data_IF_716253177225
#
_entry.id   IF_716253177225
#
_cell.length_a   1.000
_cell.length_b   1.000
_cell.length_c   1.000
_cell.angle_alpha   90.00
_cell.angle_beta   90.00
_cell.angle_gamma   90.00
#
_symmetry.space_group_name_H-M   'P 1'
#
loop_
_entity.id
_entity.type
_entity.pdbx_description
1 polymer ?
#
# COMPACT_ATOMS: atom_id res chain seq x y z
N UNK A 1 -1.03 5.45 10.93
CA UNK A 1 -1.87 4.26 10.21
C UNK A 1 -3.11 3.96 11.26
N UNK A 2 -4.08 3.21 10.73
CA UNK A 2 -5.27 3.26 11.53
C UNK A 2 -5.39 1.60 12.17
N UNK A 3 -6.21 0.82 12.80
CA UNK A 3 -6.16 -0.57 13.13
C UNK A 3 -5.47 -1.31 11.75
N UNK A 4 -4.55 -2.22 11.87
CA UNK A 4 -3.86 -3.00 10.93
C UNK A 4 -4.40 -4.13 10.94
N UNK A 5 -5.44 -5.01 12.03
CA UNK A 5 -5.85 -6.50 12.46
C UNK A 5 -4.92 -7.14 12.50
N UNK A 6 -5.22 -7.94 12.81
CA UNK A 6 -4.61 -9.59 13.41
C UNK A 6 -4.65 -10.79 12.02
N UNK A 7 -4.04 -10.52 11.58
CA UNK A 7 -4.17 -11.57 10.35
C UNK A 7 -3.44 -12.52 10.12
N UNK A 8 -3.04 -13.29 11.38
CA UNK A 8 -2.98 -14.71 12.22
C UNK A 8 -4.60 -15.22 12.11
N UNK A 9 -5.24 -14.65 12.24
CA UNK A 9 -6.75 -14.67 12.76
C UNK A 9 -7.56 -14.24 11.71
N UNK A 10 -7.35 -13.77 10.73
CA UNK A 10 -8.38 -12.87 9.98
C UNK A 10 -9.06 -13.82 8.62
N UNK A 11 -10.08 -14.14 8.71
CA UNK A 11 -10.33 -15.12 7.36
C UNK A 11 -11.45 -14.06 6.47
N UNK A 12 -10.76 -13.43 5.93
CA UNK A 12 -11.60 -12.33 4.58
C UNK A 12 -11.83 -12.55 4.07
N UNK A 13 -12.68 -14.14 3.93
CA UNK A 13 -13.96 -14.49 3.12
C UNK A 13 -15.09 -14.13 4.09
N UNK A 14 -15.46 -13.74 5.40
CA UNK A 14 -15.92 -13.61 6.26
C UNK A 14 -16.55 -12.40 6.57
N UNK A 15 -17.96 -11.99 6.43
CA UNK A 15 -18.59 -10.48 6.02
C UNK A 15 -18.07 -10.17 7.82
N UNK A 16 -18.54 -11.10 8.98
CA UNK A 16 -18.10 -10.53 10.48
C UNK A 16 -16.54 -10.23 10.43
N UNK A 17 -15.72 -10.43 10.10
CA UNK A 17 -14.02 -9.99 9.99
C UNK A 17 -14.40 -8.53 9.32
N UNK A 18 -15.10 -8.35 8.55
CA UNK A 18 -14.84 -6.70 7.78
C UNK A 18 -15.76 -5.78 8.89
N UNK A 19 -17.14 -6.43 8.97
CA UNK A 19 -17.57 -5.23 10.17
C UNK A 19 -16.09 -4.94 11.67
N UNK A 20 -15.60 -6.25 11.91
CA UNK A 20 -15.00 -5.66 13.02
C UNK A 20 -14.00 -4.53 12.70
N UNK A 21 -13.21 -4.86 11.58
CA UNK A 21 -12.30 -4.33 11.29
C UNK A 21 -12.72 -2.43 10.89
N UNK A 22 -13.97 -2.49 10.42
CA UNK A 22 -14.30 -1.32 10.56
C UNK A 22 -14.81 -0.24 11.60
N UNK A 23 -15.20 -0.92 12.70
CA UNK A 23 -15.46 -0.74 13.90
C UNK A 23 -14.18 -0.16 14.36
N UNK A 24 -13.40 -1.38 14.40
CA UNK A 24 -12.01 -0.80 15.02
C UNK A 24 -11.14 0.33 14.19
N UNK A 25 -11.36 0.29 13.07
CA UNK A 25 -10.76 1.33 12.65
C UNK A 25 -11.50 2.79 12.73
N UNK A 26 -12.96 2.82 12.95
CA UNK A 26 -13.03 4.07 13.74
C UNK A 26 -13.19 4.81 15.03
N UNK A 27 -13.35 3.60 15.93
CA UNK A 27 -12.48 3.75 17.12
C UNK A 27 -10.98 3.90 17.17
N UNK A 28 -9.88 3.83 16.33
CA UNK A 28 -8.87 4.21 16.71
C UNK A 28 -8.33 5.66 15.94
N UNK A 29 -9.65 5.66 14.90
CA UNK A 29 -9.22 7.39 14.15
C UNK A 29 -9.94 7.97 15.18
N UNK A 30 -11.10 7.93 15.66
CA UNK A 30 -12.00 8.76 16.59
C UNK A 30 -10.54 9.23 17.70
N UNK A 31 -9.99 8.10 18.48
CA UNK A 31 -8.50 8.46 19.41
C UNK A 31 -7.43 9.31 18.73
N UNK A 32 -7.16 9.00 17.23
CA UNK A 32 -6.08 9.38 16.97
C UNK A 32 -6.55 10.86 16.59
N UNK A 33 -7.64 11.14 15.95
CA UNK A 33 -7.99 12.55 15.72
C UNK A 33 -8.42 13.38 16.86
N UNK A 34 -8.87 13.17 18.07
CA UNK A 34 -9.38 13.66 19.42
C UNK A 34 -7.69 14.46 19.69
N UNK A 35 -6.34 13.50 19.28
CA UNK A 35 -5.03 13.56 19.95
C UNK A 35 -4.27 14.41 18.69
N UNK A 36 -4.37 14.52 17.69
CA UNK A 36 -3.39 14.73 16.60
C UNK A 36 -4.04 15.10 15.48
N UNK A 37 -5.79 15.52 15.53
CA UNK A 37 -6.43 15.65 13.82
C UNK A 37 -6.00 17.31 13.16
N UNK A 38 -5.75 18.13 14.22
CA UNK A 38 -5.37 19.33 14.00
C UNK A 38 -3.70 19.91 13.84
N UNK A 39 -2.92 18.39 14.41
CA UNK A 39 -1.45 18.65 14.24
C UNK A 39 -0.88 19.07 12.78
N UNK A 40 -0.25 20.18 12.79
CA UNK A 40 0.05 20.87 11.59
C UNK A 40 0.84 19.65 10.52
N UNK A 41 1.75 18.62 11.32
CA UNK A 41 2.52 17.81 10.47
C UNK A 41 1.33 16.62 9.91
N UNK A 42 0.20 16.97 10.35
CA UNK A 42 -0.58 15.38 9.77
C UNK A 42 -1.22 15.77 8.58
N UNK A 43 -0.48 15.29 7.24
CA UNK A 43 -0.89 14.86 6.25
C UNK A 43 -2.12 14.45 5.86
N UNK A 44 -2.29 13.42 6.36
CA UNK A 44 -3.54 12.27 5.78
C UNK A 44 -3.73 11.33 6.76
N UNK A 45 -4.79 10.29 6.61
CA UNK A 45 -4.76 9.06 7.17
C UNK A 45 -4.51 7.66 6.63
N UNK A 46 -4.09 6.69 7.03
CA UNK A 46 -3.87 5.53 6.18
C UNK A 46 -4.38 4.45 6.75
N UNK A 47 -5.37 3.57 5.63
CA UNK A 47 -5.91 2.49 6.58
C UNK A 47 -5.21 1.32 6.07
N UNK A 48 -4.37 0.52 6.90
CA UNK A 48 -3.42 -0.50 6.98
C UNK A 48 -3.69 -1.86 6.43
N UNK A 49 -4.61 -1.73 5.64
CA UNK A 49 -5.20 -3.32 5.46
C UNK A 49 -4.05 -3.40 3.98
N UNK A 50 -3.86 -4.70 4.41
CA UNK A 50 -2.54 -4.88 3.20
C UNK A 50 -3.23 -6.32 2.69
N UNK A 51 -4.37 -5.51 1.85
CA UNK A 51 -4.39 -6.30 0.18
C UNK A 51 -3.62 -6.47 -0.64
N UNK A 52 -3.60 -7.77 -1.38
CA UNK A 52 -2.55 -8.52 -2.61
C UNK A 52 -3.34 -8.58 -4.20
N UNK A 53 -2.88 -8.51 -5.28
CA UNK A 53 -2.97 -9.37 -6.28
C UNK A 53 -3.13 -10.74 -6.24
N UNK A 54 -2.23 -11.25 -5.24
CA UNK A 54 -1.87 -13.00 -4.91
C UNK A 54 -3.41 -13.72 -5.14
N UNK A 55 -3.28 -14.72 -5.14
CA UNK A 55 -4.40 -15.80 -5.02
C UNK A 55 -4.34 -16.36 -3.73
N UNK A 56 -4.22 -16.06 -3.04
CA UNK A 56 -3.86 -16.99 -1.34
C UNK A 56 -3.45 -15.97 -0.55
N UNK A 57 -4.66 -15.97 0.44
CA UNK A 57 -5.02 -17.45 0.67
C UNK A 57 -6.74 -17.10 0.21
N UNK A 58 -7.13 -15.69 0.13
CA UNK A 58 -8.76 -15.38 -0.79
C UNK A 58 -8.55 -14.79 -1.97
N UNK A 59 -9.16 -15.21 -2.99
CA UNK A 59 -9.50 -14.22 -4.11
C UNK A 59 -10.43 -13.28 -4.01
N UNK A 60 -9.14 -12.44 -3.54
CA UNK A 60 -10.13 -10.37 -3.48
C UNK A 60 -9.89 -10.08 -4.92
N UNK A 61 -9.79 -11.04 -5.94
CA UNK A 61 -10.19 -11.00 -7.52
C UNK A 61 -11.41 -11.05 -7.73
N UNK A 62 -12.09 -11.70 -6.78
CA UNK A 62 -13.55 -12.40 -7.55
C UNK A 62 -14.50 -11.79 -6.50
N UNK A 63 -15.65 -12.18 -6.99
CA UNK A 63 -17.12 -12.02 -5.78
C UNK A 63 -17.23 -13.14 -4.97
N UNK A 64 -17.94 -13.03 -3.45
CA UNK A 64 -18.20 -11.77 -2.74
C UNK A 64 -17.22 -10.98 -2.49
N UNK A 65 -15.76 -11.25 -2.65
CA UNK A 65 -14.40 -10.84 -1.18
C UNK A 65 -13.79 -9.52 -2.60
N UNK A 66 -14.57 -9.06 -3.64
CA UNK A 66 -13.92 -8.13 -4.16
C UNK A 66 -14.72 -6.71 -3.36
N UNK A 67 -16.28 -7.20 -3.27
CA UNK A 67 -17.10 -5.96 -2.87
C UNK A 67 -16.79 -5.88 -1.60
N UNK A 68 -16.62 -6.93 -0.74
CA UNK A 68 -16.39 -7.14 0.56
C UNK A 68 -15.70 -5.86 1.21
N UNK A 69 -14.28 -6.01 0.43
CA UNK A 69 -13.24 -5.13 0.31
C UNK A 69 -13.28 -4.10 0.36
N UNK A 70 -13.80 -3.53 -1.13
CA UNK A 70 -14.23 -2.10 -1.58
C UNK A 70 -15.20 -1.45 -0.55
N UNK A 71 -16.34 -2.44 0.09
CA UNK A 71 -17.19 -1.80 0.99
C UNK A 71 -16.26 -1.43 2.42
N UNK A 72 -15.75 -2.20 3.16
CA UNK A 72 -14.88 -2.66 3.85
C UNK A 72 -14.03 -0.71 3.57
N UNK A 73 -13.02 -0.51 2.90
CA UNK A 73 -12.18 0.72 2.83
C UNK A 73 -13.28 1.72 2.47
N UNK A 74 -14.04 1.86 1.40
CA UNK A 74 -15.23 2.77 1.23
C UNK A 74 -15.86 3.18 2.95
N UNK A 75 -16.22 2.54 3.73
CA UNK A 75 -16.65 2.67 4.68
C UNK A 75 -15.81 3.26 5.42
N UNK A 76 -14.63 2.65 5.78
CA UNK A 76 -13.75 3.47 7.00
C UNK A 76 -13.41 4.82 6.58
N UNK A 77 -13.05 5.18 4.73
CA UNK A 77 -12.81 6.35 4.39
C UNK A 77 -13.91 7.41 4.25
N UNK A 78 -14.57 6.69 4.17
CA UNK A 78 -16.15 8.24 4.07
C UNK A 78 -16.48 8.65 5.62
N UNK A 79 -16.05 7.69 6.85
CA UNK A 79 -15.79 7.75 7.97
C UNK A 79 -15.04 9.27 8.12
N UNK A 80 -13.78 8.87 7.80
CA UNK A 80 -12.81 9.52 8.15
C UNK A 80 -13.20 10.58 7.41
N UNK A 81 -13.44 10.71 6.49
CA UNK A 81 -13.77 12.23 5.23
C UNK A 81 -14.79 13.13 6.10
N UNK A 82 -15.75 12.21 6.79
CA UNK A 82 -17.04 12.88 7.79
C UNK A 82 -16.33 14.06 8.83
N UNK A 83 -15.11 13.41 9.09
CA UNK A 83 -14.51 14.63 10.40
C UNK A 83 -13.24 14.92 9.85
N UNK A 84 -12.67 14.54 8.87
CA UNK A 84 -11.18 15.22 8.68
C UNK A 84 -11.17 15.27 6.87
N UNK A 85 -10.80 16.85 6.48
CA UNK A 85 -10.85 17.27 5.17
C UNK A 85 -9.34 16.49 4.51
N UNK A 86 -8.64 15.91 5.28
CA UNK A 86 -7.35 15.36 5.02
C UNK A 86 -7.89 13.92 4.11
N UNK A 87 -6.35 13.74 2.96
CA UNK A 87 -6.03 12.85 2.28
C UNK A 87 -6.39 11.79 3.04
N UNK A 88 -6.77 10.16 2.61
CA UNK A 88 -6.90 8.77 3.14
C UNK A 88 -6.13 8.21 2.09
N UNK A 89 -5.27 7.16 2.61
CA UNK A 89 -4.68 6.42 1.72
C UNK A 89 -4.40 5.26 2.04
N UNK A 90 -3.94 3.88 1.19
CA UNK A 90 -3.77 2.81 1.46
C UNK A 90 -2.58 2.25 0.69
N UNK A 91 -2.11 0.95 1.17
CA UNK A 91 -0.58 0.82 0.67
C UNK A 91 -0.85 -1.06 0.58
N UNK A 92 -1.52 -1.60 -0.73
CA UNK A 92 -1.49 -2.96 -1.13
C UNK A 92 -0.52 -3.51 -1.70
N UNK A 93 0.07 -4.68 -1.48
CA UNK A 93 1.22 -5.17 -1.96
C UNK A 93 1.11 -5.83 -3.87
N UNK A 94 1.98 -5.51 -4.13
CA UNK A 94 1.77 -6.28 -5.29
C UNK A 94 2.58 -7.52 -5.26
N UNK A 95 1.84 -8.80 -5.82
CA UNK A 95 2.10 -9.94 -5.26
C UNK A 95 2.11 -11.10 -6.91
N UNK A 96 2.03 -10.27 -8.19
CA UNK A 96 2.28 -10.90 -9.28
C UNK A 96 1.16 -12.03 -9.18
N UNK A 97 0.16 -12.22 -8.57
CA UNK A 97 -0.83 -13.10 -8.75
C UNK A 97 -1.98 -12.71 -10.02
N UNK A 98 -1.82 -11.63 -10.62
CA UNK A 98 -2.92 -11.30 -11.71
C UNK A 98 -1.63 -10.67 -12.81
N UNK A 99 -1.89 -11.07 -14.17
CA UNK A 99 -1.62 -9.94 -15.00
C UNK A 99 -1.39 -8.47 -14.91
N UNK A 100 -0.35 -7.96 -15.16
CA UNK A 100 -0.87 -6.40 -15.23
C UNK A 100 -2.25 -5.85 -16.00
N UNK A 101 -2.63 -6.47 -16.83
CA UNK A 101 -3.76 -5.21 -17.40
C UNK A 101 -5.08 -6.31 -16.69
N UNK A 102 -4.95 -7.23 -15.62
CA UNK A 102 -5.93 -7.89 -15.73
C UNK A 102 -5.80 -7.68 -13.60
N UNK A 103 -4.81 -6.96 -13.46
CA UNK A 103 -4.14 -5.93 -11.92
C UNK A 103 -4.70 -4.62 -12.04
N UNK A 104 -4.52 -4.20 -13.10
CA UNK A 104 -5.09 -2.52 -13.06
C UNK A 104 -6.51 -2.56 -13.34
N UNK A 105 -7.30 -3.48 -13.83
CA UNK A 105 -8.67 -3.72 -13.87
C UNK A 105 -9.49 -4.25 -13.03
N UNK A 106 -8.53 -4.72 -11.78
CA UNK A 106 -8.67 -5.30 -10.70
C UNK A 106 -9.12 -3.91 -9.92
N UNK A 107 -7.92 -3.01 -9.64
CA UNK A 107 -7.95 -2.12 -8.91
C UNK A 107 -8.77 -1.14 -9.88
N UNK A 108 -9.23 -1.15 -10.69
CA UNK A 108 -10.36 -0.20 -11.37
C UNK A 108 -11.88 -0.75 -10.84
N UNK A 109 -11.76 -1.85 -10.46
CA UNK A 109 -13.28 -2.00 -9.52
C UNK A 109 -13.44 -1.78 -8.66
N UNK A 110 -12.12 -1.66 -7.77
CA UNK A 110 -11.76 -1.26 -6.25
C UNK A 110 -11.95 0.46 -6.32
N UNK A 111 -11.44 0.94 -6.96
CA UNK A 111 -11.60 2.16 -6.62
C UNK A 111 -12.90 2.99 -7.02
N UNK A 112 -13.49 2.35 -8.25
CA UNK A 112 -14.87 3.10 -9.20
C UNK A 112 -15.97 2.50 -7.25
N UNK A 113 -15.69 1.95 -6.46
CA UNK A 113 -16.60 1.43 -5.17
C UNK A 113 -15.86 2.22 -4.28
N UNK A 114 -14.87 3.14 -3.95
CA UNK A 114 -14.03 3.78 -3.17
C UNK A 114 -13.74 4.88 -3.31
N UNK A 115 -14.71 6.17 -3.50
CA UNK A 115 -14.53 7.55 -4.06
C UNK A 115 -13.86 8.27 -2.69
N UNK A 116 -13.53 7.95 -1.62
CA UNK A 116 -13.27 8.53 -0.84
C UNK A 116 -11.15 7.90 -0.42
N UNK A 117 -10.83 7.09 -1.55
CA UNK A 117 -9.84 6.98 -1.28
C UNK A 117 -9.13 8.06 -2.37
N UNK A 118 -8.14 8.84 -1.38
CA UNK A 118 -7.21 9.72 -2.80
C UNK A 118 -5.88 9.34 -3.04
N UNK A 119 -5.60 8.48 -2.17
CA UNK A 119 -3.91 8.20 -2.56
C UNK A 119 -3.75 6.32 -3.04
N UNK A 120 -2.67 5.71 -3.71
CA UNK A 120 -2.97 4.11 -3.71
C UNK A 120 -1.34 4.73 -3.35
N UNK A 121 -0.17 3.23 -2.12
CA UNK A 121 0.91 3.76 -2.24
C UNK A 121 1.26 2.15 -2.46
N UNK A 122 1.45 1.93 -3.76
CA UNK A 122 1.50 0.24 -4.18
C UNK A 122 2.98 0.28 -3.94
N UNK A 123 3.18 -1.19 -2.76
CA UNK A 123 4.13 -1.96 -2.26
C UNK A 123 4.47 -2.42 -3.02
N UNK A 124 5.80 -1.80 -3.99
CA UNK A 124 6.75 -2.88 -4.86
C UNK A 124 7.15 -4.06 -5.06
N UNK A 125 7.22 -4.97 -3.84
CA UNK A 125 7.67 -5.94 -3.29
C UNK A 125 9.19 -6.48 -3.63
N UNK A 126 10.16 -4.98 -3.89
CA UNK A 126 11.41 -5.17 -4.35
C UNK A 126 12.06 -5.73 -3.04
N UNK A 127 12.44 -5.76 -2.13
CA UNK A 127 12.41 -6.78 -0.59
C UNK A 127 12.25 -7.58 -0.52
N UNK A 128 11.68 -8.57 -1.27
CA UNK A 128 11.23 -9.94 -1.47
C UNK A 128 11.96 -10.63 -3.11
N UNK A 129 12.65 -9.55 -3.62
CA UNK A 129 13.60 -9.75 -4.73
C UNK A 129 12.24 -10.95 -5.92
N UNK A 130 11.15 -10.89 -5.62
CA UNK A 130 10.05 -11.42 -6.86
C UNK A 130 9.71 -10.56 -7.85
N UNK A 131 10.25 -9.30 -8.36
CA UNK A 131 10.35 -8.73 -9.52
C UNK A 131 11.47 -8.28 -9.91
N UNK A 132 11.36 -8.42 -11.21
CA UNK A 132 12.26 -7.47 -12.12
C UNK A 132 12.02 -6.05 -12.33
N UNK A 133 12.84 -4.81 -11.86
CA UNK A 133 12.17 -3.93 -11.94
C UNK A 133 12.25 -3.10 -13.50
N UNK A 134 13.17 -3.57 -14.03
CA UNK A 134 13.25 -2.68 -15.48
C UNK A 134 12.05 -3.42 -16.42
N UNK A 135 11.74 -4.87 -15.87
CA UNK A 135 10.67 -5.53 -16.67
C UNK A 135 9.19 -5.90 -16.16
N UNK A 136 9.01 -6.38 -14.90
CA UNK A 136 7.66 -6.59 -14.58
C UNK A 136 7.28 -5.25 -13.53
N UNK A 137 8.00 -3.99 -13.16
CA UNK A 137 7.44 -3.32 -12.81
C UNK A 137 6.72 -2.19 -13.44
N UNK A 138 7.63 -1.60 -14.48
CA UNK A 138 6.61 -0.42 -15.44
C UNK A 138 5.77 -1.21 -16.07
N UNK A 139 4.93 -2.56 -16.11
CA UNK A 139 4.43 -2.89 -16.52
C UNK A 139 2.81 -2.93 -16.04
N UNK A 140 2.81 -3.25 -14.31
CA UNK A 140 2.41 -3.20 -13.12
C UNK A 140 1.87 -1.86 -12.83
N UNK A 141 2.62 -0.70 -12.80
CA UNK A 141 2.85 0.13 -12.68
C UNK A 141 1.95 1.06 -13.99
N UNK A 142 2.29 0.92 -15.10
CA UNK A 142 1.43 1.54 -16.14
C UNK A 142 -0.20 1.06 -16.16
N UNK A 143 -0.52 -0.10 -16.14
CA UNK A 143 -1.60 -0.33 -16.23
C UNK A 143 -2.62 -0.34 -14.30
N UNK A 144 -1.67 -0.08 -13.35
CA UNK A 144 -2.65 0.40 -12.18
C UNK A 144 -2.64 1.82 -11.67
N UNK A 145 -1.56 2.64 -12.70
CA UNK A 145 -1.44 3.90 -12.78
C UNK A 145 -2.73 4.45 -13.73
N UNK A 146 -3.09 3.71 -14.56
CA UNK A 146 -4.39 3.66 -15.49
C UNK A 146 -5.45 4.19 -14.54
N UNK A 147 -5.64 2.82 -13.85
CA UNK A 147 -6.65 2.81 -13.48
C UNK A 147 -6.95 3.81 -11.79
N UNK A 148 -6.19 4.05 -11.21
CA UNK A 148 -6.13 5.46 -10.55
C UNK A 148 -6.07 6.25 -11.45
N UNK A 149 -5.47 6.90 -12.66
CA UNK A 149 -6.03 8.49 -13.38
C UNK A 149 -7.44 8.02 -13.59
N UNK A 150 -8.25 6.98 -14.12
CA UNK A 150 -9.58 6.52 -14.68
C UNK A 150 -10.84 7.10 -12.88
N UNK A 151 -9.95 7.06 -12.36
CA UNK A 151 -11.06 7.06 -11.06
C UNK A 151 -10.68 8.51 -10.11
N UNK A 152 -9.41 8.93 -10.25
CA UNK A 152 -9.22 10.41 -9.88
C UNK A 152 -8.23 9.94 -8.55
N UNK A 153 -7.94 8.46 -8.33
CA UNK A 153 -6.89 8.18 -7.15
C UNK A 153 -5.34 8.75 -7.48
N UNK A 154 -4.78 9.05 -6.95
CA UNK A 154 -3.25 9.95 -6.98
C UNK A 154 -2.59 8.29 -6.91
N UNK A 155 -1.62 8.14 -8.05
CA UNK A 155 -0.93 6.87 -7.73
C UNK A 155 0.45 7.50 -7.20
N UNK A 156 0.77 6.29 -6.19
CA UNK A 156 2.17 6.60 -5.60
C UNK A 156 2.53 5.36 -5.16
N UNK A 157 4.10 5.01 -4.88
CA UNK A 157 4.80 3.94 -4.56
C UNK A 157 5.50 4.02 -3.36
N UNK A 158 5.06 2.99 -2.56
CA UNK A 158 5.84 2.16 -1.40
C UNK A 158 7.30 1.47 -1.75
N UNK A 159 8.01 2.19 -1.43
CA UNK A 159 9.35 1.58 -2.27
C UNK A 159 9.61 0.81 -0.72
N UNK A 160 10.42 -0.65 -1.08
CA UNK A 160 10.97 -1.71 0.30
C UNK A 160 12.54 -1.51 -0.28
N UNK A 161 12.93 -0.64 0.79
CA UNK A 161 13.98 -0.79 0.93
C UNK A 161 14.94 -1.65 1.53
N UNK A 162 14.54 -2.67 2.13
CA UNK A 162 14.60 -3.76 2.88
C UNK A 162 15.35 -4.83 1.83
N UNK A 163 15.93 -6.32 2.04
CA UNK A 163 16.13 -7.52 1.55
C UNK A 163 15.78 -8.56 2.20
N UNK A 164 14.74 -9.33 1.91
CA UNK A 164 14.09 -10.45 2.78
C UNK A 164 15.54 -11.63 2.88
N UNK A 165 15.59 -12.36 3.82
CA UNK A 165 16.81 -13.55 3.57
C UNK A 165 15.58 -14.62 4.43
N UNK A 166 15.85 -16.25 3.77
CA UNK A 166 15.22 -17.25 4.49
C UNK A 166 15.89 -18.28 4.57
N UNK A 167 17.60 -17.41 5.54
CA UNK A 167 18.34 -18.54 6.41
C UNK A 167 18.44 -18.41 7.38
N UNK A 168 18.25 -18.96 8.18
CA UNK A 168 17.38 -20.07 8.82
C UNK A 168 15.99 -19.49 9.46
N UNK A 169 15.61 -18.13 9.29
CA UNK A 169 14.68 -17.12 9.68
C UNK A 169 14.15 -16.30 8.58
N UNK A 170 13.41 -15.59 8.38
CA UNK A 170 13.28 -14.26 7.63
C UNK A 170 13.82 -13.53 8.49
N UNK A 171 14.49 -12.85 8.07
CA UNK A 171 15.46 -11.64 8.14
C UNK A 171 15.37 -10.60 7.28
N UNK A 172 14.91 -9.52 7.63
CA UNK A 172 14.94 -8.19 7.11
C UNK A 172 16.37 -7.35 7.09
N UNK A 173 17.00 -7.20 6.11
CA UNK A 173 18.95 -6.47 5.66
C UNK A 173 18.45 -5.46 4.86
N UNK A 174 19.58 -4.20 5.23
CA UNK A 174 19.01 -3.27 4.78
C UNK A 174 19.53 -3.55 2.86
N UNK A 175 18.67 -2.87 1.67
CA UNK A 175 19.17 -2.69 0.74
C UNK A 175 20.55 -2.46 0.18
N UNK A 176 21.95 -2.34 -0.89
CA UNK A 176 22.16 -1.52 -1.47
C UNK A 176 21.94 -0.58 -1.85
N UNK A 177 22.41 0.46 -1.98
CA UNK A 177 22.27 1.92 -2.62
C UNK A 177 21.68 1.81 -4.28
N UNK A 178 22.53 0.87 -5.19
CA UNK A 178 22.60 0.79 -6.48
C UNK A 178 20.91 -0.11 -6.73
N UNK A 179 20.78 -1.09 -5.70
CA UNK A 179 19.22 -1.89 -6.14
C UNK A 179 17.57 -0.52 -5.54
N UNK A 180 18.31 0.23 -4.73
CA UNK A 180 17.46 1.08 -4.28
C UNK A 180 17.56 1.90 -5.40
N UNK A 181 18.39 2.63 -5.97
CA UNK A 181 18.08 3.69 -6.91
C UNK A 181 17.53 3.36 -8.24
N UNK A 182 18.13 1.65 -8.23
CA UNK A 182 17.19 1.54 -9.94
C UNK A 182 16.01 1.75 -9.23
N UNK A 183 15.05 0.93 -8.29
CA UNK A 183 13.28 0.70 -7.63
C UNK A 183 12.94 2.12 -7.88
N UNK A 184 14.16 3.85 -7.03
CA UNK A 184 13.58 4.58 -7.83
C UNK A 184 13.72 5.58 -8.66
N UNK A 185 14.70 5.14 -9.70
CA UNK A 185 14.57 5.53 -10.85
C UNK A 185 12.92 4.61 -11.73
N UNK A 186 12.84 3.66 -11.34
CA UNK A 186 11.65 2.91 -12.12
C UNK A 186 10.43 3.73 -11.60
N UNK A 187 10.42 4.18 -10.05
CA UNK A 187 9.01 4.34 -9.21
C UNK A 187 8.74 6.17 -9.83
N UNK A 188 10.17 6.65 -10.45
CA UNK A 188 10.25 7.76 -10.68
C UNK A 188 9.64 8.10 -12.10
N UNK A 189 9.26 7.00 -12.97
CA UNK A 189 8.98 7.57 -14.24
C UNK A 189 7.42 7.42 -14.45
N UNK A 190 6.64 7.00 -13.40
CA UNK A 190 5.23 7.27 -13.26
C UNK A 190 4.61 7.89 -12.24
N UNK A 191 5.56 8.16 -10.75
CA UNK A 191 5.17 9.23 -10.33
C UNK A 191 6.19 10.02 -9.20
N UNK A 192 5.69 11.33 -8.69
CA UNK A 192 6.54 11.85 -7.40
C UNK A 192 6.20 11.36 -6.28
N UNK A 193 5.04 10.77 -6.05
CA UNK A 193 4.31 10.49 -4.58
C UNK A 193 5.28 8.80 -4.55
N UNK A 194 6.57 9.02 -3.94
CA UNK A 194 7.33 7.45 -3.37
C UNK A 194 7.15 7.93 -1.62
N UNK A 195 6.99 7.14 -1.09
CA UNK A 195 7.11 6.58 0.08
C UNK A 195 8.14 5.43 0.20
N UNK A 196 8.68 5.10 1.45
CA UNK A 196 9.57 3.56 2.01
C UNK A 196 9.63 3.26 3.20
N UNK A 197 9.24 2.01 3.01
CA UNK A 197 9.16 0.43 3.87
C UNK A 197 10.51 0.41 4.11
N UNK A 198 11.19 0.71 5.15
CA UNK A 198 11.00 1.30 6.52
C UNK A 198 12.23 2.09 7.37
N UNK A 199 11.79 3.18 8.09
CA UNK A 199 13.36 3.98 8.68
C UNK A 199 14.54 2.98 9.62
N UNK A 200 13.90 1.39 9.39
CA UNK A 200 14.82 0.46 10.04
C UNK A 200 15.77 0.08 9.28
N UNK A 201 15.54 0.15 7.79
CA UNK A 201 16.57 -0.53 6.65
C UNK A 201 17.12 0.82 6.18
N UNK A 202 16.62 2.06 5.97
CA UNK A 202 16.60 3.34 6.00
C UNK A 202 16.88 4.48 6.63
N UNK A 203 17.97 4.62 6.94
CA UNK A 203 18.74 5.49 8.51
C UNK A 203 20.14 5.92 8.40
N UNK A 204 20.77 6.63 9.02
CA UNK A 204 21.88 7.06 8.83
C UNK A 204 22.83 5.86 9.25
N UNK A 205 24.12 5.73 8.37
CA UNK A 205 24.93 4.50 8.66
C UNK A 205 24.77 3.27 7.51
N UNK A 206 23.43 3.38 7.21
CA UNK A 206 23.25 2.44 5.88
C UNK A 206 23.65 3.02 4.54
N UNK A 207 24.18 2.18 3.77
CA UNK A 207 24.46 2.36 2.44
C UNK A 207 23.22 2.88 1.69
N UNK A 208 22.07 2.46 0.97
CA UNK A 208 21.09 2.81 1.29
C UNK A 208 20.78 4.39 1.66
N UNK A 209 20.51 4.63 2.64
CA UNK A 209 20.76 6.15 3.44
C UNK A 209 22.09 7.14 2.98
N UNK A 210 22.85 6.60 2.57
CA UNK A 210 24.42 7.29 2.54
C UNK A 210 23.96 7.56 1.04
N UNK A 211 23.65 6.42 -0.05
CA UNK A 211 23.86 6.72 -0.88
C UNK A 211 22.83 7.58 -1.15
N UNK A 212 22.09 7.68 -1.06
CA UNK A 212 20.61 8.53 -0.98
C UNK A 212 20.72 10.02 -0.66
N UNK A 213 21.81 10.40 -0.01
CA UNK A 213 22.67 11.12 0.06
C UNK A 213 23.12 12.00 -0.74
N UNK A 214 23.82 11.33 -1.19
CA UNK A 214 24.79 11.81 -2.35
C UNK A 214 24.04 11.85 -4.00
N UNK A 215 23.02 11.77 -4.05
CA UNK A 215 21.67 11.55 -5.15
C UNK A 215 20.99 12.98 -4.79
N UNK A 216 20.62 13.49 -3.49
CA UNK A 216 20.00 14.86 -3.44
C UNK A 216 20.62 16.02 -3.81
#
# INVERSE_FOLDING_TARGET
>A
GLYPGDYSKEDTTKPEQYEFLMERNKQVFDELFALWGNHPSLAGWYITEEFHDGSYPVGWQQEPALSMLANYLQTVAAYVKSKSPKEVCIAPALWRGMPADLCGKWFGKIFAQTPDIDVLYLQDIGGRCLVDFDVDLPNWFAEIKKACDANGVIFGVDIESFKECWCPRITMRTKPWTELEEQLRVAGMFTDHITNFSWATFKPGTDAYEGYKKYL
#
